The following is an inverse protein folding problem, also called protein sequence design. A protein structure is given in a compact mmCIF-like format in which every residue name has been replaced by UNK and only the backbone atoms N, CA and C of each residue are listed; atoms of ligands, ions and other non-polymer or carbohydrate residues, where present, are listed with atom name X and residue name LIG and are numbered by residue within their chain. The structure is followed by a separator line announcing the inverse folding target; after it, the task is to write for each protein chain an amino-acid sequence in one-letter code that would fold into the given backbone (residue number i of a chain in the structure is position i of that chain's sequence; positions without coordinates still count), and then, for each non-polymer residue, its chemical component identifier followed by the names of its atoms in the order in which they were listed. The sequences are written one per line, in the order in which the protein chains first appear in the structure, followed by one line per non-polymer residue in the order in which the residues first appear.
data_IF_277252608087
#
_entry.id   IF_277252608087
#
_cell.length_a   1.000
_cell.length_b   1.000
_cell.length_c   1.000
_cell.angle_alpha   90.00
_cell.angle_beta   90.00
_cell.angle_gamma   90.00
#
_symmetry.space_group_name_H-M   'P 1'
#
loop_
_entity.id
_entity.type
_entity.pdbx_description
1 polymer ?
#
# COMPACT_ATOMS: atom_id res chain seq x y z
N UNK A 1 13.76 -12.91 -16.85
CA UNK A 1 14.37 -14.32 -16.55
C UNK A 1 13.50 -14.96 -18.18
N UNK A 2 14.28 -15.41 -19.02
CA UNK A 2 14.08 -15.87 -20.13
C UNK A 2 14.90 -16.80 -20.45
N UNK A 3 14.32 -18.24 -20.28
CA UNK A 3 15.14 -19.61 -20.39
C UNK A 3 15.79 -20.10 -19.24
N UNK A 4 14.72 -20.47 -18.73
CA UNK A 4 15.78 -21.87 -17.57
C UNK A 4 16.15 -21.71 -16.40
N UNK A 5 16.88 -20.76 -15.87
CA UNK A 5 17.44 -19.84 -15.04
C UNK A 5 16.74 -19.72 -14.09
N UNK A 6 17.78 -20.60 -12.71
CA UNK A 6 16.86 -20.09 -11.36
C UNK A 6 17.33 -18.23 -10.91
N UNK A 7 16.28 -17.95 -10.22
CA UNK A 7 16.30 -16.51 -9.56
C UNK A 7 17.95 -16.92 -8.69
N UNK A 8 18.29 -17.83 -8.14
CA UNK A 8 19.56 -18.33 -7.49
C UNK A 8 20.66 -18.38 -8.14
N UNK A 9 20.85 -18.57 -9.56
CA UNK A 9 21.34 -18.86 -10.39
C UNK A 9 22.14 -16.92 -11.06
N UNK A 10 21.00 -16.79 -11.46
CA UNK A 10 21.11 -15.29 -11.96
C UNK A 10 21.78 -14.42 -10.93
N UNK A 11 21.60 -14.50 -9.81
CA UNK A 11 22.21 -13.59 -8.89
C UNK A 11 23.46 -13.70 -8.32
N UNK A 12 23.87 -15.06 -8.44
CA UNK A 12 25.21 -15.54 -8.16
C UNK A 12 26.03 -14.78 -9.40
N UNK A 13 25.73 -14.91 -10.90
CA UNK A 13 26.00 -14.26 -11.53
C UNK A 13 26.28 -12.61 -11.45
N UNK A 14 25.03 -12.11 -11.22
CA UNK A 14 25.06 -10.67 -10.77
C UNK A 14 25.82 -10.34 -10.25
N UNK A 15 25.96 -10.88 -8.79
CA UNK A 15 26.55 -10.28 -7.71
C UNK A 15 28.65 -10.13 -8.11
N UNK A 16 29.03 -10.50 -9.08
CA UNK A 16 30.45 -10.55 -10.12
C UNK A 16 30.47 -9.50 -10.35
N UNK A 17 29.34 -8.58 -10.58
CA UNK A 17 29.42 -7.62 -11.16
C UNK A 17 29.05 -6.18 -11.02
N UNK A 18 28.58 -6.02 -9.19
CA UNK A 18 27.63 -5.34 -8.78
C UNK A 18 27.81 -5.47 -7.17
N UNK A 19 28.07 -4.58 -6.37
CA UNK A 19 28.15 -4.50 -4.84
C UNK A 19 26.58 -4.65 -4.38
N UNK A 20 25.33 -4.25 -4.57
CA UNK A 20 24.00 -4.57 -4.28
C UNK A 20 23.11 -4.60 -5.39
N UNK A 21 22.00 -5.65 -4.81
CA UNK A 21 20.81 -5.69 -6.25
C UNK A 21 19.65 -5.17 -5.38
N UNK A 22 19.54 -4.06 -6.40
CA UNK A 22 17.74 -3.76 -6.43
C UNK A 22 17.23 -4.76 -7.28
N UNK A 23 16.02 -5.65 -6.63
CA UNK A 23 15.34 -6.53 -7.50
C UNK A 23 14.00 -5.98 -7.65
N UNK A 24 13.49 -6.30 -8.32
CA UNK A 24 11.81 -6.36 -8.85
C UNK A 24 11.59 -7.37 -9.54
N UNK A 25 10.24 -8.38 -8.71
CA UNK A 25 10.07 -9.61 -9.79
C UNK A 25 8.34 -9.70 -9.17
N UNK A 26 8.01 -10.81 -10.10
CA UNK A 26 6.52 -10.93 -9.94
C UNK A 26 6.31 -12.14 -9.11
N UNK A 27 7.11 -12.96 -8.71
CA UNK A 27 6.82 -14.15 -7.71
C UNK A 27 6.75 -13.02 -6.60
N UNK A 28 6.17 -13.86 -5.78
CA UNK A 28 6.37 -13.48 -4.07
C UNK A 28 7.81 -13.89 -3.72
N UNK A 29 8.55 -13.17 -2.27
CA UNK A 29 9.56 -14.01 -2.19
C UNK A 29 10.77 -13.91 -2.87
N UNK A 30 10.41 -14.03 -4.39
CA UNK A 30 12.10 -13.67 -5.29
C UNK A 30 13.08 -12.74 -4.74
N UNK A 31 13.00 -12.16 -3.89
CA UNK A 31 14.45 -11.01 -3.34
C UNK A 31 14.59 -11.96 -2.45
N UNK A 32 13.64 -12.40 -1.48
CA UNK A 32 14.21 -13.36 -0.12
C UNK A 32 14.91 -14.26 -0.75
N UNK A 33 14.51 -15.12 -1.78
CA UNK A 33 15.29 -16.24 -2.11
C UNK A 33 16.69 -15.42 -2.86
N UNK A 34 16.77 -14.56 -3.35
CA UNK A 34 17.98 -13.90 -4.01
C UNK A 34 19.03 -13.22 -3.07
N UNK A 35 17.98 -12.76 -1.77
CA UNK A 35 18.84 -12.55 -0.48
C UNK A 35 19.78 -13.50 0.21
N UNK A 36 19.26 -14.73 0.17
CA UNK A 36 19.83 -16.45 0.61
C UNK A 36 21.03 -16.58 -0.21
N UNK A 37 21.25 -16.30 -1.24
CA UNK A 37 22.26 -16.55 -2.59
C UNK A 37 23.23 -15.67 -3.09
N UNK A 38 22.81 -14.03 -3.27
CA UNK A 38 23.25 -13.14 -3.24
C UNK A 38 25.07 -12.84 -2.89
N UNK A 39 24.67 -13.62 -1.48
CA UNK A 39 26.11 -12.95 -0.86
C UNK A 39 26.33 -11.29 -0.75
N UNK A 40 25.55 -10.37 -1.33
CA UNK A 40 25.62 -8.99 -1.48
C UNK A 40 24.74 -8.22 -0.87
N UNK A 41 24.12 -7.43 -0.50
CA UNK A 41 22.81 -6.56 0.06
C UNK A 41 22.19 -6.76 -1.49
N UNK A 42 20.75 -7.37 -1.11
CA UNK A 42 19.56 -7.47 -1.87
C UNK A 42 18.37 -6.24 -1.37
N UNK A 43 18.12 -5.40 -2.00
CA UNK A 43 16.89 -4.55 -2.21
C UNK A 43 15.44 -4.89 -2.90
N UNK A 44 14.68 -5.05 -2.05
CA UNK A 44 13.50 -5.63 -2.66
C UNK A 44 12.40 -4.03 -2.86
N UNK A 45 12.61 -4.25 -4.84
CA UNK A 45 12.15 -2.67 -5.00
C UNK A 45 10.46 -3.55 -5.95
N UNK A 46 9.97 -4.47 -4.99
CA UNK A 46 8.70 -4.87 -5.18
C UNK A 46 8.76 -6.63 -5.76
N UNK A 47 8.18 -7.38 -4.67
CA UNK A 47 7.92 -8.87 -5.08
C UNK A 47 6.53 -9.51 -5.12
N UNK A 48 5.67 -9.48 -6.50
CA UNK A 48 4.42 -9.47 -6.52
C UNK A 48 3.36 -8.72 -6.06
N UNK A 49 2.51 -9.14 -5.51
CA UNK A 49 1.44 -8.85 -4.39
C UNK A 49 1.67 -8.24 -3.42
N UNK A 50 3.17 -9.13 -2.73
CA UNK A 50 3.62 -9.11 -1.19
C UNK A 50 3.55 -7.92 -0.81
N UNK A 51 4.94 -7.49 -1.01
CA UNK A 51 5.57 -5.75 -0.74
C UNK A 51 6.78 -5.19 -1.51
N UNK A 52 6.41 -3.98 -0.84
CA UNK A 52 7.13 -3.04 -1.49
C UNK A 52 7.82 -1.72 -0.81
N UNK A 53 8.86 -1.96 0.05
CA UNK A 53 9.29 -1.57 0.80
C UNK A 53 10.17 -0.38 0.98
N UNK A 54 10.55 0.37 -0.49
CA UNK A 54 11.15 1.58 -0.26
C UNK A 54 10.02 2.31 -1.15
N UNK A 55 8.78 1.93 -1.60
CA UNK A 55 7.80 2.76 -1.55
C UNK A 55 7.20 3.40 -0.31
N UNK A 56 6.90 2.05 0.94
CA UNK A 56 6.32 2.57 2.04
C UNK A 56 7.45 3.39 2.91
N UNK A 57 8.89 3.44 2.56
CA UNK A 57 9.51 3.99 3.35
C UNK A 57 9.62 5.73 2.76
N UNK A 58 9.62 6.00 1.27
CA UNK A 58 8.99 7.14 0.82
C UNK A 58 7.57 7.74 1.07
N UNK A 59 6.83 6.88 1.75
CA UNK A 59 5.35 7.28 1.89
C UNK A 59 5.65 7.84 3.40
N UNK A 60 6.47 7.29 4.06
CA UNK A 60 6.41 7.64 5.66
C UNK A 60 7.19 8.92 5.53
N UNK A 61 8.31 8.96 5.12
CA UNK A 61 9.18 10.48 4.80
C UNK A 61 8.45 11.30 4.11
N UNK A 62 7.56 11.57 3.02
CA UNK A 62 6.64 12.00 2.88
C UNK A 62 5.57 12.85 3.90
N UNK A 63 4.61 11.45 4.66
CA UNK A 63 3.83 12.19 5.80
C UNK A 63 4.80 12.63 7.10
N UNK A 64 6.27 12.27 6.99
CA UNK A 64 7.04 12.39 8.76
C UNK A 64 7.58 14.26 8.19
N UNK A 65 7.31 14.17 6.42
CA UNK A 65 7.63 15.74 6.23
C UNK A 65 6.36 16.69 6.29
N UNK A 66 5.66 16.14 6.16
CA UNK A 66 3.75 17.18 6.43
C UNK A 66 3.05 17.24 7.02
N UNK A 67 3.45 16.20 7.98
CA UNK A 67 2.64 16.22 9.20
C UNK A 67 3.84 16.41 10.51
N UNK A 68 4.91 16.02 10.60
CA UNK A 68 6.16 16.53 11.42
C UNK A 68 6.40 15.02 12.56
N UNK A 69 5.44 14.49 12.46
CA UNK A 69 4.66 13.41 13.63
C UNK A 69 4.51 12.22 12.82
N UNK A 70 4.34 10.98 13.32
CA UNK A 70 3.54 9.46 12.94
C UNK A 70 2.06 9.46 13.98
N UNK A 71 2.52 9.70 15.29
CA UNK A 71 1.48 9.41 16.12
C UNK A 71 -0.09 10.09 15.77
N UNK A 72 -1.20 9.65 16.46
CA UNK A 72 -2.59 10.98 16.33
C UNK A 72 -2.52 10.76 14.91
N UNK A 73 -2.52 9.65 14.27
CA UNK A 73 -2.97 10.42 13.02
C UNK A 73 -4.36 9.97 12.42
N UNK A 74 -5.15 10.03 11.74
CA UNK A 74 -6.15 9.53 10.51
C UNK A 74 -5.80 9.66 9.59
N UNK A 75 -5.95 8.20 8.90
CA UNK A 75 -5.52 8.03 7.42
C UNK A 75 -6.57 7.26 6.52
N UNK A 76 -7.02 8.26 5.86
CA UNK A 76 -7.97 7.12 5.02
C UNK A 76 -7.21 6.24 3.67
N UNK A 77 -7.52 5.31 3.67
CA UNK A 77 -7.06 4.30 2.38
C UNK A 77 -7.75 3.99 1.41
N UNK A 78 -7.92 4.38 0.01
CA UNK A 78 -8.91 4.73 -0.44
C UNK A 78 -8.88 3.74 -1.74
N UNK A 79 -9.54 3.22 -2.21
CA UNK A 79 -9.52 2.09 -3.46
C UNK A 79 -9.33 0.73 -3.62
N UNK A 80 -8.67 0.31 -4.69
CA UNK A 80 -8.30 -0.98 -4.40
C UNK A 80 -7.32 -1.76 -2.84
N UNK A 81 -8.12 -2.16 -2.34
CA UNK A 81 -7.09 -2.19 -0.64
C UNK A 81 -7.07 -3.88 -0.77
N UNK A 82 -7.66 -4.48 -1.44
CA UNK A 82 -7.71 -6.14 -1.24
C UNK A 82 -6.12 -6.52 -2.13
N UNK A 83 -5.48 -5.92 -3.38
CA UNK A 83 -4.25 -6.24 -4.21
C UNK A 83 -3.29 -5.00 -4.15
N UNK A 84 -3.72 -4.13 -3.09
CA UNK A 84 -3.23 -2.64 -2.55
C UNK A 84 -1.62 -3.00 -1.96
N UNK A 85 -0.79 -3.47 -2.72
CA UNK A 85 0.56 -4.61 -1.98
C UNK A 85 1.57 -2.75 -1.14
N UNK A 86 1.48 -2.09 -1.70
CA UNK A 86 2.01 -0.12 -0.99
C UNK A 86 1.06 -0.32 0.00
N UNK A 87 -0.48 0.03 0.30
CA UNK A 87 -1.42 -0.36 0.98
C UNK A 87 -1.43 -0.85 2.76
N UNK A 88 -1.20 -2.04 1.76
CA UNK A 88 -0.53 -3.34 3.33
C UNK A 88 0.99 -3.35 3.84
N UNK A 89 1.25 -2.63 3.32
CA UNK A 89 3.08 -2.22 3.76
C UNK A 89 2.79 -1.23 4.54
N UNK A 90 2.06 -0.10 4.30
CA UNK A 90 2.10 1.32 4.69
C UNK A 90 0.83 0.99 6.39
N UNK A 91 0.02 0.30 5.98
CA UNK A 91 -0.75 0.00 7.80
C UNK A 91 0.09 -0.85 8.14
N UNK A 92 0.78 -1.77 8.32
CA UNK A 92 1.79 -2.47 8.79
C UNK A 92 2.72 -1.56 9.52
N UNK A 93 3.32 -0.68 8.35
CA UNK A 93 4.51 0.43 9.19
C UNK A 93 3.92 1.34 10.16
N UNK A 94 2.37 1.86 10.09
CA UNK A 94 1.86 3.45 10.35
C UNK A 94 1.42 2.25 11.75
N UNK A 95 1.13 1.19 11.90
CA UNK A 95 0.84 0.06 12.78
C UNK A 95 1.71 -0.11 14.32
N UNK A 96 2.71 0.69 14.03
CA UNK A 96 3.67 0.36 15.13
C UNK A 96 3.96 2.17 15.67
N UNK A 97 3.44 2.73 15.09
CA UNK A 97 2.81 3.90 15.96
C UNK A 97 1.48 3.89 17.05
N UNK A 98 1.47 5.36 17.46
CA UNK A 98 0.39 5.16 18.28
C UNK A 98 -1.14 6.35 18.11
N UNK A 99 -1.88 5.78 18.47
CA UNK A 99 -3.30 6.65 18.18
C UNK A 99 -3.82 6.31 16.77
N UNK A 100 -3.14 5.42 16.03
CA UNK A 100 -3.09 5.45 14.64
C UNK A 100 -4.45 4.87 14.55
N UNK A 101 -5.71 6.00 13.52
CA UNK A 101 -6.84 5.70 13.13
C UNK A 101 -6.77 5.14 11.69
N UNK A 102 -7.26 4.37 11.21
CA UNK A 102 -7.58 3.47 9.82
C UNK A 102 -8.72 3.46 9.52
N UNK A 103 -9.25 4.45 8.49
CA UNK A 103 -10.17 4.23 7.47
C UNK A 103 -10.28 3.43 6.15
N UNK A 104 -11.08 2.61 6.42
CA UNK A 104 -10.80 1.79 5.03
C UNK A 104 -12.10 2.23 3.98
N UNK A 105 -11.75 2.88 2.69
CA UNK A 105 -12.56 3.25 1.85
C UNK A 105 -12.73 2.47 0.72
N UNK A 106 -13.36 1.37 0.07
CA UNK A 106 -13.61 0.88 -0.49
C UNK A 106 -14.99 0.27 -1.25
N UNK A 107 -14.77 -0.55 -2.25
CA UNK A 107 -15.99 -1.59 -2.56
C UNK A 107 -15.79 -2.95 -1.87
N UNK A 108 -17.35 -3.53 -1.95
CA UNK A 108 -16.84 -4.75 -1.37
C UNK A 108 -15.59 -5.86 -1.99
N UNK A 109 -15.85 -5.84 -3.06
CA UNK A 109 -15.15 -6.14 -4.04
C UNK A 109 -13.85 -6.27 -4.22
N UNK A 110 -13.09 -5.06 -2.94
CA UNK A 110 -11.72 -4.70 -3.32
C UNK A 110 -11.55 -4.22 -1.57
N UNK A 111 -12.08 -5.28 -0.76
CA UNK A 111 -12.33 -4.97 0.67
C UNK A 111 -10.96 -5.24 0.88
N UNK A 112 -10.00 -4.93 2.11
CA UNK A 112 -8.78 -5.52 2.33
C UNK A 112 -8.90 -6.58 3.15
N UNK A 113 -8.21 -7.82 2.98
CA UNK A 113 -8.48 -9.35 3.05
C UNK A 113 -8.47 -9.02 4.67
N UNK A 114 -8.99 -10.56 4.81
CA UNK A 114 -9.74 -10.78 6.09
C UNK A 114 -8.34 -11.46 7.03
N UNK A 115 -7.69 -11.81 6.83
CA UNK A 115 -6.28 -12.40 7.48
C UNK A 115 -5.78 -10.34 7.71
N UNK A 116 -5.20 -9.48 7.00
CA UNK A 116 -5.34 -8.40 7.38
C UNK A 116 -5.44 -7.48 8.36
N UNK A 117 -7.06 -7.85 8.49
CA UNK A 117 -8.41 -6.80 9.29
C UNK A 117 -8.00 -8.02 10.77
N UNK A 118 -7.88 -9.25 10.82
CA UNK A 118 -7.62 -10.04 12.15
C UNK A 118 -6.52 -9.35 12.73
N UNK A 119 -5.40 -9.38 11.67
CA UNK A 119 -3.88 -8.44 12.16
C UNK A 119 -4.06 -7.19 12.84
N UNK A 120 -4.99 -6.37 12.40
CA UNK A 120 -5.25 -5.30 12.63
C UNK A 120 -6.02 -5.16 13.90
N UNK A 121 -7.27 -6.03 14.25
CA UNK A 121 -7.99 -6.37 14.95
C UNK A 121 -6.68 -6.33 16.50
N UNK A 122 -6.09 -7.76 16.42
CA UNK A 122 -5.26 -8.07 16.94
C UNK A 122 -4.37 -6.72 17.87
N UNK A 123 -4.01 -5.88 17.07
CA UNK A 123 -3.29 -4.36 17.56
C UNK A 123 -3.98 -3.31 18.63
N UNK A 124 -3.47 -3.83 18.89
CA UNK A 124 -4.78 -2.60 20.27
C UNK A 124 -3.78 -1.13 20.36
N UNK A 125 -3.08 -0.62 19.12
CA UNK A 125 -2.77 0.40 18.99
C UNK A 125 -3.38 1.13 18.12
N UNK A 126 -3.78 0.48 17.01
CA UNK A 126 -4.40 1.24 15.86
C UNK A 126 -6.25 0.54 16.09
N UNK A 127 -7.10 1.60 15.72
CA UNK A 127 -8.25 1.70 15.75
C UNK A 127 -8.67 1.81 14.04
N UNK A 128 -9.71 0.96 13.91
CA UNK A 128 -9.81 0.80 12.10
C UNK A 128 -11.48 0.89 12.13
N UNK A 129 -11.93 1.47 10.78
CA UNK A 129 -13.60 0.93 10.31
C UNK A 129 -13.79 1.07 9.17
N UNK A 130 -14.22 0.63 8.11
CA UNK A 130 -14.98 0.48 6.88
C UNK A 130 -15.71 1.30 6.58
N UNK A 131 -15.46 1.75 5.25
CA UNK A 131 -16.53 2.37 4.68
C UNK A 131 -17.12 2.70 3.58
N UNK A 132 -17.89 2.90 2.61
CA UNK A 132 -18.27 2.58 0.88
C UNK A 132 -17.55 4.55 0.43
N UNK A 133 -17.94 5.47 0.82
CA UNK A 133 -17.73 6.48 0.03
C UNK A 133 -16.64 7.47 1.47
N UNK A 134 -15.56 8.44 0.31
CA UNK A 134 -14.52 9.34 1.18
C UNK A 134 -14.99 10.24 1.73
N UNK A 135 -16.29 10.85 1.04
CA UNK A 135 -17.00 11.76 1.74
C UNK A 135 -17.62 12.45 2.26
N UNK A 136 -17.92 10.73 3.28
CA UNK A 136 -18.16 10.22 4.50
C UNK A 136 -17.08 10.54 5.75
N UNK A 137 -15.90 10.37 5.33
CA UNK A 137 -15.17 10.69 6.12
C UNK A 137 -13.84 12.02 6.55
N UNK A 138 -13.63 12.28 5.63
CA UNK A 138 -13.12 13.50 4.41
C UNK A 138 -13.16 14.73 5.78
N UNK A 139 -13.78 15.16 6.47
CA UNK A 139 -13.51 16.19 7.92
C UNK A 139 -12.87 15.28 9.05
N UNK A 140 -12.20 14.26 8.71
CA UNK A 140 -11.70 13.58 10.10
C UNK A 140 -10.27 13.12 9.50
N UNK A 141 -10.17 13.20 8.16
CA UNK A 141 -8.72 12.75 7.58
C UNK A 141 -7.36 13.72 7.88
N UNK A 142 -6.39 13.13 8.54
CA UNK A 142 -5.34 13.62 7.98
C UNK A 142 -4.35 13.47 7.03
N UNK A 143 -4.58 12.42 6.47
CA UNK A 143 -4.12 11.95 5.31
C UNK A 143 -4.85 10.94 4.18
N UNK A 144 -5.07 11.12 3.22
CA UNK A 144 -6.19 10.75 2.10
C UNK A 144 -4.66 10.23 1.30
N UNK A 145 -4.95 8.55 1.49
CA UNK A 145 -4.16 7.71 0.68
C UNK A 145 -5.37 7.16 -0.28
N UNK A 146 -4.39 7.52 -1.69
CA UNK A 146 -5.48 7.11 -2.78
C UNK A 146 -4.62 5.64 -3.64
N UNK A 147 -5.51 4.87 -4.28
CA UNK A 147 -4.77 3.77 -4.99
C UNK A 147 -6.01 3.77 -6.27
N UNK A 148 -5.02 2.94 -7.07
CA UNK A 148 -6.25 3.09 -8.47
C UNK A 148 -6.78 1.58 -8.21
N UNK A 149 -8.25 1.91 -9.25
CA UNK A 149 -8.96 0.84 -8.94
C UNK A 149 -8.76 0.37 -10.55
N UNK A 150 -8.48 -0.99 -10.35
CA UNK A 150 -8.26 -1.37 -11.25
C UNK A 150 -9.45 -2.31 -11.76
N UNK A 151 -10.48 -2.14 -13.39
CA UNK A 151 -11.62 -2.15 -14.12
C UNK A 151 -10.89 -3.55 -14.37
N UNK A 152 -9.52 -4.44 -14.24
CA UNK A 152 -9.44 -5.83 -14.66
C UNK A 152 -9.76 -7.20 -12.91
N UNK A 153 -9.61 -6.25 -12.32
CA UNK A 153 -10.58 -6.95 -10.49
C UNK A 153 -11.91 -6.58 -10.92
N UNK A 154 -12.75 -6.67 -11.40
CA UNK A 154 -14.13 -6.67 -11.37
C UNK A 154 -14.19 -8.00 -12.23
N UNK A 155 -15.22 -9.12 -11.71
CA UNK A 155 -15.57 -9.94 -12.36
C UNK A 155 -16.94 -9.35 -13.17
N UNK A 156 -17.53 -8.01 -13.03
CA UNK A 156 -18.37 -7.42 -13.93
C UNK A 156 -18.11 -6.26 -14.45
N UNK A 157 -18.51 -5.98 -15.60
CA UNK A 157 -17.95 -4.26 -16.26
C UNK A 157 -19.16 -3.75 -15.43
N UNK A 158 -20.39 -4.15 -15.40
CA UNK A 158 -21.69 -3.81 -14.71
C UNK A 158 -21.31 -2.96 -12.91
N UNK A 159 -20.87 -3.52 -12.21
CA UNK A 159 -20.30 -3.40 -10.75
C UNK A 159 -19.16 -2.25 -10.89
N UNK A 160 -17.83 -2.42 -12.08
CA UNK A 160 -17.18 -1.42 -12.20
C UNK A 160 -17.74 -0.53 -12.13
N UNK A 161 -18.59 -0.06 -13.05
CA UNK A 161 -19.49 1.38 -13.40
C UNK A 161 -20.31 1.73 -12.61
N UNK A 162 -20.77 1.15 -11.50
CA UNK A 162 -21.47 1.47 -10.58
C UNK A 162 -20.67 1.95 -9.40
N UNK A 163 -19.41 1.93 -9.08
CA UNK A 163 -17.95 1.97 -8.54
C UNK A 163 -17.24 3.35 -8.94
N UNK A 164 -16.97 3.05 -9.60
CA UNK A 164 -16.01 3.71 -10.56
C UNK A 164 -16.02 5.52 -10.08
N UNK A 165 -17.00 5.87 -10.13
CA UNK A 165 -17.40 7.48 -9.79
C UNK A 165 -17.23 8.01 -8.44
N UNK A 166 -17.46 6.62 -7.43
CA UNK A 166 -17.37 7.52 -5.56
C UNK A 166 -15.62 7.19 -5.88
N UNK A 167 -14.99 6.54 -6.26
CA UNK A 167 -13.22 6.25 -6.17
C UNK A 167 -12.54 7.57 -6.71
N UNK A 168 -13.54 8.57 -7.39
CA UNK A 168 -12.74 9.64 -7.85
C UNK A 168 -12.59 10.93 -7.45
N UNK A 169 -11.41 11.40 -7.34
CA UNK A 169 -10.93 12.29 -5.92
C UNK A 169 -11.20 13.61 -7.05
N UNK A 170 -12.58 14.62 -6.91
CA UNK A 170 -12.41 16.00 -7.38
C UNK A 170 -12.05 17.00 -6.42
N UNK A 171 -12.05 18.07 -6.64
CA UNK A 171 -12.24 19.50 -5.71
C UNK A 171 -13.70 19.61 -5.12
N UNK A 172 -14.66 19.46 -5.31
CA UNK A 172 -15.45 19.15 -4.66
C UNK A 172 -15.85 18.39 -3.54
N UNK A 173 -15.51 17.48 -3.53
CA UNK A 173 -14.92 16.29 -2.61
C UNK A 173 -13.97 16.89 -1.61
N UNK A 174 -13.07 17.42 -2.11
CA UNK A 174 -12.46 18.25 -0.89
C UNK A 174 -12.24 19.47 0.07
N UNK A 175 -14.26 20.00 -0.42
CA UNK A 175 -14.73 20.99 0.54
C UNK A 175 -14.29 21.02 1.55
N UNK A 176 -14.73 19.45 2.16
CA UNK A 176 -14.99 19.01 3.76
C UNK A 176 -13.98 18.66 4.00
N UNK A 177 -12.60 18.38 3.48
CA UNK A 177 -11.40 18.35 3.87
C UNK A 177 -10.99 19.18 5.02
N UNK A 178 -10.27 18.55 6.13
CA UNK A 178 -9.22 19.55 6.73
C UNK A 178 -8.08 20.32 5.70
N UNK A 179 -8.14 21.38 6.09
CA UNK A 179 -7.39 22.11 5.94
C UNK A 179 -5.91 22.09 5.92
N UNK A 180 -5.43 21.45 6.79
CA UNK A 180 -3.80 20.74 6.71
C UNK A 180 -3.94 19.21 6.22
N UNK A 181 -4.83 18.68 5.58
CA UNK A 181 -4.89 17.26 5.26
C UNK A 181 -4.51 17.16 3.78
N UNK A 182 -2.96 15.77 3.79
CA UNK A 182 -2.59 15.95 2.71
C UNK A 182 -3.10 14.67 1.91
N UNK A 183 -3.08 14.71 0.29
CA UNK A 183 -2.96 13.69 -0.33
C UNK A 183 -1.89 12.63 -1.15
N UNK A 184 -1.98 11.34 -0.75
CA UNK A 184 -1.32 10.74 -1.14
C UNK A 184 -1.62 9.75 -2.41
N UNK A 185 -0.71 9.41 -3.31
CA UNK A 185 -0.77 8.27 -4.41
C UNK A 185 0.43 7.83 -4.87
N UNK A 186 0.40 5.93 -4.66
CA UNK A 186 2.01 5.64 -5.35
C UNK A 186 2.60 5.75 -6.85
N UNK A 187 1.32 6.28 -7.15
CA UNK A 187 1.58 6.60 -8.67
C UNK A 187 1.22 4.90 -9.68
#
# INVERSE_FOLDING_TARGET
MSKGETVADTVRVIRCFADIIAMRHFKEGAPLVASQYAGIPVINAGDGSHSHPTQTLTDLLTIKREKGRFDNLTIGFCGDLKFGRTVHSLIKALSRYSGIKVILISPEELRLPDYMLNEMRANSRLEFREVRTMEEVMPELDILYMTRVQKERFLDEEEFDRVKNSFVLDPGKLRTARKDMIILHPL
#
